data_IF_191893407639
#
_entry.id   IF_191893407639
#
_cell.length_a   1.000
_cell.length_b   1.000
_cell.length_c   1.000
_cell.angle_alpha   90.00
_cell.angle_beta   90.00
_cell.angle_gamma   90.00
#
_symmetry.space_group_name_H-M   'P 1'
#
loop_
_entity.id
_entity.type
_entity.pdbx_description
1 polymer ?
#
# COMPACT_ATOMS: atom_id res chain seq x y z
N UNK A 1 -4.44 30.06 -0.16
CA UNK A 1 -3.41 29.46 0.71
C UNK A 1 -3.07 27.85 -0.29
N UNK A 2 -1.31 27.80 -0.44
CA UNK A 2 -0.97 26.90 -0.99
C UNK A 2 0.09 25.75 0.03
N UNK A 3 -1.18 25.11 0.39
CA UNK A 3 -0.80 23.81 1.14
C UNK A 3 -0.77 22.54 0.29
N UNK A 4 -0.23 21.70 0.87
CA UNK A 4 0.00 20.25 0.47
C UNK A 4 -0.50 19.16 1.60
N UNK A 5 -0.75 18.47 0.92
CA UNK A 5 -1.60 17.32 2.01
C UNK A 5 -1.11 15.86 1.44
N UNK A 6 0.23 15.14 2.80
CA UNK A 6 0.74 14.52 1.95
C UNK A 6 0.08 12.94 3.36
N UNK A 7 0.10 12.21 2.31
CA UNK A 7 -0.43 10.88 2.87
C UNK A 7 0.06 9.85 2.67
N UNK A 8 0.66 8.96 3.37
CA UNK A 8 1.23 7.58 3.20
C UNK A 8 0.22 6.19 3.97
N UNK A 9 -0.13 5.71 2.80
CA UNK A 9 -1.01 3.91 3.44
C UNK A 9 -0.66 3.18 2.65
N UNK A 10 -0.89 2.24 3.22
CA UNK A 10 -0.99 0.74 2.40
C UNK A 10 -1.77 0.59 1.32
N UNK A 11 -1.71 -0.37 0.57
CA UNK A 11 -2.10 0.02 -1.05
C UNK A 11 -2.93 -1.50 -0.78
N UNK A 12 -3.98 -1.80 -0.34
CA UNK A 12 -5.05 -2.88 -0.91
C UNK A 12 -5.08 -3.70 -2.07
N UNK A 13 -4.76 -2.97 -3.39
CA UNK A 13 -4.60 -3.25 -4.71
C UNK A 13 -3.21 -3.75 -4.95
N UNK A 14 -1.71 -3.98 -4.13
CA UNK A 14 -0.84 -4.19 -4.04
C UNK A 14 -0.97 -5.66 -4.61
N UNK A 15 0.15 -6.11 -5.21
CA UNK A 15 0.94 -7.61 -5.77
C UNK A 15 0.34 -8.36 -4.15
N UNK A 16 1.13 -8.27 -3.81
CA UNK A 16 1.37 -8.60 -2.08
C UNK A 16 -0.06 -8.50 -1.29
N UNK A 17 -0.82 -7.58 -1.23
CA UNK A 17 -2.29 -8.06 -0.65
C UNK A 17 -2.85 -8.77 -1.70
N UNK A 18 -2.86 -8.86 -3.00
CA UNK A 18 -3.66 -9.79 -3.25
C UNK A 18 -3.16 -11.32 -3.50
N UNK A 19 -1.96 -11.75 -3.21
CA UNK A 19 -1.49 -12.73 -2.70
C UNK A 19 -1.65 -13.35 -1.32
N UNK A 20 -1.45 -12.52 -0.59
CA UNK A 20 -1.95 -13.13 0.78
C UNK A 20 -3.28 -12.65 1.16
N UNK A 21 -4.67 -12.26 0.20
CA UNK A 21 -5.74 -12.21 1.11
C UNK A 21 -6.13 -11.74 2.48
N UNK A 22 -6.65 -12.38 2.89
CA UNK A 22 -7.10 -12.11 4.26
C UNK A 22 -6.10 -12.26 5.24
N UNK A 23 -5.03 -12.80 4.56
CA UNK A 23 -3.76 -12.56 6.17
C UNK A 23 -2.86 -11.79 5.73
N UNK A 24 -2.99 -10.69 4.83
CA UNK A 24 -2.36 -9.33 4.72
C UNK A 24 -2.11 -8.50 5.23
N UNK A 25 -0.88 -8.80 6.21
CA UNK A 25 -0.69 -7.93 7.69
C UNK A 25 -1.06 -6.64 7.40
N UNK A 26 -0.76 -5.57 6.00
CA UNK A 26 -1.48 -4.43 6.12
C UNK A 26 -2.47 -3.88 6.10
N UNK A 27 -3.60 -5.17 6.46
CA UNK A 27 -4.78 -4.77 6.90
C UNK A 27 -4.79 -3.66 8.37
N UNK A 28 -4.10 -5.01 9.04
CA UNK A 28 -3.83 -4.31 10.20
C UNK A 28 -5.18 -3.92 11.01
N UNK A 29 -6.00 -4.64 10.91
CA UNK A 29 -7.68 -4.98 11.43
C UNK A 29 -7.36 -5.39 13.06
N UNK A 30 -7.72 -4.59 14.02
CA UNK A 30 -8.89 -3.42 13.93
C UNK A 30 -8.10 -2.09 14.39
N UNK A 31 -6.93 -1.77 13.86
CA UNK A 31 -6.59 -0.81 14.41
C UNK A 31 -6.73 0.20 12.82
N UNK A 32 -6.46 -0.29 11.45
CA UNK A 32 -7.01 0.13 10.29
C UNK A 32 -8.47 -0.17 9.62
N UNK A 33 -9.06 0.52 9.86
CA UNK A 33 -10.81 0.38 9.76
C UNK A 33 -11.00 0.60 7.90
N UNK A 34 -10.26 1.25 7.75
CA UNK A 34 -10.21 1.92 5.97
C UNK A 34 -8.89 1.30 5.41
N UNK A 35 -9.37 0.57 3.96
CA UNK A 35 -8.00 0.69 3.32
C UNK A 35 -8.34 0.97 1.87
N UNK A 36 -7.54 1.30 1.25
CA UNK A 36 -7.52 2.15 0.44
C UNK A 36 -6.35 1.91 -1.08
N UNK A 37 -7.17 1.76 -2.18
CA UNK A 37 -6.76 1.56 -3.50
C UNK A 37 -6.19 3.05 -4.04
N UNK A 38 -5.42 2.95 -4.82
CA UNK A 38 -4.43 4.57 -5.24
C UNK A 38 -6.33 5.41 -6.20
N UNK A 39 -7.13 4.80 -6.18
CA UNK A 39 -8.37 5.24 -7.50
C UNK A 39 -9.32 5.73 -6.18
N UNK A 40 -9.61 4.78 -5.31
CA UNK A 40 -10.33 5.18 -4.03
C UNK A 40 -9.92 6.57 -3.29
N UNK A 41 -8.50 6.60 -2.93
CA UNK A 41 -8.23 7.73 -2.33
C UNK A 41 -8.10 8.73 -3.13
N UNK A 42 -7.75 8.81 -4.34
CA UNK A 42 -8.08 10.12 -5.04
C UNK A 42 -9.26 10.11 -5.10
N UNK A 43 -10.49 9.48 -5.64
CA UNK A 43 -12.17 9.85 -5.20
C UNK A 43 -12.07 10.30 -3.79
N UNK A 44 -11.81 9.98 -3.06
CA UNK A 44 -12.32 10.87 -1.33
C UNK A 44 -11.21 11.80 -1.48
N UNK A 45 -10.19 12.76 -1.75
CA UNK A 45 -9.45 13.49 -1.51
C UNK A 45 -10.00 14.37 -2.71
N UNK A 46 -10.63 14.00 -4.07
CA UNK A 46 -11.43 14.87 -4.65
C UNK A 46 -12.97 14.91 -3.94
N UNK A 47 -13.62 14.82 -3.51
CA UNK A 47 -14.92 14.57 -2.84
C UNK A 47 -14.82 15.61 -2.10
N UNK A 48 -13.68 16.02 -1.59
CA UNK A 48 -13.24 17.10 0.00
C UNK A 48 -12.29 18.09 -0.83
N UNK A 49 -12.60 18.43 -1.96
CA UNK A 49 -12.05 19.71 -2.88
C UNK A 49 -10.43 19.51 -2.79
N UNK A 50 -9.60 18.11 -3.07
CA UNK A 50 -8.20 18.23 -3.43
C UNK A 50 -8.10 17.37 -4.10
N UNK A 51 -7.10 18.01 -5.08
CA UNK A 51 -6.63 17.36 -6.53
C UNK A 51 -4.60 16.72 -6.22
N UNK A 52 -5.13 15.44 -6.67
CA UNK A 52 -3.70 14.65 -6.71
C UNK A 52 -2.52 15.19 -7.79
N UNK A 53 -1.37 15.85 -7.13
CA UNK A 53 -0.50 16.12 -7.30
C UNK A 53 0.50 15.25 -8.05
N UNK A 54 0.89 14.45 -7.42
CA UNK A 54 2.22 13.44 -7.45
C UNK A 54 1.27 12.15 -6.23
N UNK A 55 2.49 10.83 -6.61
CA UNK A 55 2.29 9.71 -5.84
C UNK A 55 3.27 9.13 -6.14
N UNK A 56 3.89 8.72 -5.22
CA UNK A 56 5.06 7.88 -5.18
C UNK A 56 4.89 6.55 -4.71
N UNK A 57 5.44 5.44 -4.63
CA UNK A 57 5.60 3.94 -4.49
C UNK A 57 6.59 3.36 -3.11
N UNK A 58 6.49 2.84 -2.45
CA UNK A 58 7.06 2.52 -0.99
C UNK A 58 7.03 0.84 -1.23
N UNK A 59 8.06 0.61 -2.04
CA UNK A 59 7.85 -0.67 -2.62
C UNK A 59 8.97 -1.64 -1.48
N UNK A 60 9.80 -1.04 -0.19
CA UNK A 60 10.29 -1.67 0.38
C UNK A 60 9.40 -1.91 1.75
N UNK A 61 8.56 -1.49 1.70
CA UNK A 61 7.26 -2.08 2.95
C UNK A 61 6.94 -3.49 2.09
N UNK A 62 7.20 -3.68 1.60
CA UNK A 62 6.46 -5.43 0.58
C UNK A 62 7.45 -6.42 1.45
N UNK A 63 8.37 -6.31 2.13
CA UNK A 63 9.60 -7.23 2.53
C UNK A 63 9.01 -6.97 3.93
N UNK A 64 8.75 -6.41 4.86
CA UNK A 64 8.25 -6.25 5.92
C UNK A 64 7.11 -6.74 6.05
N UNK A 65 5.99 -6.37 5.14
CA UNK A 65 4.38 -6.81 5.21
C UNK A 65 4.22 -8.34 4.70
N UNK A 66 5.07 -8.63 3.93
CA UNK A 66 5.29 -10.32 3.30
C UNK A 66 5.36 -11.17 4.62
N UNK A 67 6.26 -10.73 5.60
CA UNK A 67 6.74 -11.48 6.24
C UNK A 67 5.80 -11.61 7.36
N UNK A 68 5.33 -10.43 8.02
CA UNK A 68 4.02 -10.83 9.02
C UNK A 68 3.20 -11.12 8.59
N UNK A 69 2.75 -11.39 7.01
CA UNK A 69 1.78 -11.84 6.05
C UNK A 69 1.81 -13.16 6.43
N UNK A 70 3.13 -13.83 6.44
CA UNK A 70 3.38 -14.88 6.72
C UNK A 70 3.27 -16.00 8.03
N UNK A 71 3.80 -15.15 8.93
CA UNK A 71 3.48 -14.97 10.24
C UNK A 71 1.95 -15.31 10.38
N UNK A 72 0.79 -14.56 9.69
CA UNK A 72 -0.43 -14.54 10.20
C UNK A 72 -0.68 -15.77 9.61
N UNK A 73 -0.29 -16.47 8.54
CA UNK A 73 -0.86 -17.70 7.73
C UNK A 73 0.12 -18.75 8.42
N UNK A 74 0.75 -18.74 9.77
CA UNK A 74 1.45 -19.84 10.27
C UNK A 74 2.50 -20.14 9.51
N UNK A 75 2.95 -19.84 8.73
CA UNK A 75 4.21 -20.06 8.23
C UNK A 75 5.54 -20.21 8.64
N UNK A 76 6.30 -21.67 8.81
CA UNK A 76 6.76 -21.93 9.53
C UNK A 76 8.48 -21.57 9.42
N UNK A 77 8.71 -20.44 7.68
CA UNK A 77 9.81 -19.96 7.52
C UNK A 77 9.05 -18.76 6.52
N UNK A 78 8.66 -17.87 7.71
CA UNK A 78 7.81 -16.87 7.39
C UNK A 78 9.12 -15.63 6.84
N UNK A 79 10.40 -15.90 7.25
CA UNK A 79 11.68 -14.69 6.98
C UNK A 79 12.06 -15.09 5.57
N UNK A 80 12.25 -16.45 5.53
CA UNK A 80 12.38 -16.31 3.67
C UNK A 80 10.95 -16.67 2.60
N UNK A 81 10.25 -16.84 2.86
CA UNK A 81 8.83 -16.88 2.56
C UNK A 81 8.26 -15.33 2.02
N UNK A 82 8.49 -14.45 3.30
CA UNK A 82 8.81 -13.08 3.39
C UNK A 82 9.50 -12.47 2.55
N UNK A 83 10.84 -12.56 2.29
CA UNK A 83 11.48 -12.05 1.51
C UNK A 83 11.17 -12.61 -0.13
N UNK A 84 11.08 -13.67 -0.30
CA UNK A 84 10.91 -14.07 -1.53
C UNK A 84 9.41 -13.20 -2.34
N UNK A 85 8.06 -13.25 -1.89
CA UNK A 85 7.09 -12.69 -1.81
C UNK A 85 7.57 -11.07 -2.03
N UNK A 86 8.45 -10.71 -1.20
CA UNK A 86 8.78 -9.37 -1.09
C UNK A 86 8.95 -8.94 -2.29
N UNK A 87 10.36 -9.58 -2.54
CA UNK A 87 10.99 -9.35 -3.82
C UNK A 87 10.15 -9.16 -5.07
N UNK A 88 8.92 -10.38 -5.73
CA UNK A 88 8.47 -10.29 -6.16
C UNK A 88 7.59 -9.15 -6.28
N UNK A 89 7.21 -8.76 -5.10
CA UNK A 89 6.04 -7.69 -5.57
C UNK A 89 6.83 -6.61 -5.27
N UNK A 90 8.00 -6.39 -5.15
CA UNK A 90 8.88 -5.16 -5.44
C UNK A 90 8.80 -5.05 -6.63
N UNK A 91 9.62 -6.12 -7.53
CA UNK A 91 9.53 -5.93 -9.07
C UNK A 91 8.06 -5.87 -9.65
N UNK A 92 7.12 -6.53 -8.96
CA UNK A 92 5.89 -6.18 -9.70
C UNK A 92 5.40 -3.93 -9.69
N UNK A 93 6.35 -3.67 -8.35
CA UNK A 93 6.13 -1.86 -8.55
C UNK A 93 7.13 -1.77 -9.09
N UNK A 94 8.24 -2.09 -9.94
CA UNK A 94 8.91 -1.80 -10.88
C UNK A 94 8.13 -1.04 -11.89
N UNK A 95 7.53 -2.36 -12.16
CA UNK A 95 6.92 -2.42 -13.47
C UNK A 95 5.47 -1.53 -13.56
N UNK A 96 4.69 -1.65 -12.34
CA UNK A 96 3.65 -0.71 -12.22
C UNK A 96 3.64 0.04 -10.86
N UNK A 97 3.69 1.23 -11.17
CA UNK A 97 3.67 1.59 -9.44
C UNK A 97 2.86 1.87 -8.11
N UNK A 98 1.36 1.51 -9.11
CA UNK A 98 -0.02 1.23 -8.67
C UNK A 98 0.08 -0.03 -8.07
N UNK A 99 0.70 -1.24 -8.13
CA UNK A 99 0.78 -2.47 -7.50
C UNK A 99 2.02 -2.29 -6.19
N UNK A 100 2.88 -0.86 -5.71
CA UNK A 100 3.39 -1.48 -4.76
C UNK A 100 2.65 -1.31 -3.48
N UNK A 101 3.44 -2.16 -2.57
CA UNK A 101 2.67 -2.35 -0.93
C UNK A 101 1.92 -0.88 -0.21
N UNK A 102 2.77 -0.26 -0.13
CA UNK A 102 2.31 1.22 0.08
C UNK A 102 2.27 2.40 -0.50
N UNK A 103 1.88 3.13 -0.99
CA UNK A 103 1.83 4.65 -1.97
C UNK A 103 1.79 5.52 -0.69
N UNK A 104 2.49 6.61 -1.39
CA UNK A 104 2.63 8.30 -0.69
C UNK A 104 2.11 8.97 -1.91
N UNK A 105 0.80 9.98 -1.29
CA UNK A 105 -0.02 10.76 -2.10
C UNK A 105 0.40 11.72 -1.77
N UNK A 106 1.17 12.99 -2.92
CA UNK A 106 0.52 14.16 -2.52
C UNK A 106 -0.94 14.99 -3.53
N UNK A 107 -1.59 15.47 -2.38
CA UNK A 107 -2.38 16.33 -2.75
C UNK A 107 -2.38 17.85 -2.89
N UNK A 108 -2.78 18.61 -3.57
CA UNK A 108 -3.32 20.28 -3.25
C UNK A 108 -4.56 20.57 -3.06
N UNK A 109 -5.24 21.91 -2.45
CA UNK A 109 -6.24 22.07 -2.75
C UNK A 109 -6.58 22.71 -4.19
N UNK A 110 -7.94 22.25 -4.32
CA UNK A 110 -8.60 22.86 -5.52
C UNK A 110 -8.95 23.99 -4.77
N UNK A 111 -8.24 25.16 -6.51
CA UNK A 111 -8.73 25.99 -6.11
C UNK A 111 -10.16 26.57 -7.11
#
# INVERSE_FOLDING_TARGET
EKGLLIVAVPNCSSYDAQRYGEYWAAYDVPRHLWHFTPGTIQQLASRHGFIMAARHPMPFDAFYVSMLSEKHRGSSCSFLKGMYVGTLAWFSALGRKERSSSMIYVFRKKR
#
